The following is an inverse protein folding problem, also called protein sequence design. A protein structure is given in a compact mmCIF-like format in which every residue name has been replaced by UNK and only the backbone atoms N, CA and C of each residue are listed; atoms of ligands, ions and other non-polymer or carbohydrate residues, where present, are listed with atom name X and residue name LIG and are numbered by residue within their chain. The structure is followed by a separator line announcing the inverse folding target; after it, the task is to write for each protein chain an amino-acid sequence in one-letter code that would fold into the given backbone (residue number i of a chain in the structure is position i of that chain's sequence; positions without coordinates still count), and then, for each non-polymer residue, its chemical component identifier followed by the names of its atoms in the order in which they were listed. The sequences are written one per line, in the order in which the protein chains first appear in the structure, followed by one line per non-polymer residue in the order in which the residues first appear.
data_IF_816414947090
#
_entry.id   IF_816414947090
#
_cell.length_a   1.000
_cell.length_b   1.000
_cell.length_c   1.000
_cell.angle_alpha   90.00
_cell.angle_beta   90.00
_cell.angle_gamma   90.00
#
_symmetry.space_group_name_H-M   'P 1'
#
loop_
_entity.id
_entity.type
_entity.pdbx_description
1 polymer ?
#
# COMPACT_ATOMS: atom_id res chain seq x y z
N UNK A 1 13.37 41.21 8.62
CA UNK A 1 14.13 39.86 7.89
C UNK A 1 12.55 39.60 7.91
N UNK A 2 11.93 39.07 6.70
CA UNK A 2 10.91 37.94 6.80
C UNK A 2 10.45 37.73 5.85
N UNK A 3 10.47 38.22 4.27
CA UNK A 3 9.43 38.09 3.79
C UNK A 3 9.61 36.76 2.31
N UNK A 4 10.99 36.39 2.29
CA UNK A 4 11.71 35.43 1.94
C UNK A 4 11.97 34.22 1.99
N UNK A 5 12.09 34.07 3.43
CA UNK A 5 12.43 32.50 4.52
C UNK A 5 11.30 31.84 4.76
N UNK A 6 10.21 32.92 4.92
CA UNK A 6 8.82 32.57 5.01
C UNK A 6 8.25 31.68 4.00
N UNK A 7 8.50 31.56 2.77
CA UNK A 7 8.62 31.19 1.57
C UNK A 7 8.92 29.51 1.53
N UNK A 8 10.41 29.46 2.03
CA UNK A 8 10.86 27.79 2.03
C UNK A 8 9.88 27.36 2.93
N UNK A 9 10.69 28.02 4.02
CA UNK A 9 9.27 27.35 5.57
C UNK A 9 7.74 26.63 5.10
N UNK A 10 7.18 27.83 4.36
CA UNK A 10 5.80 27.25 3.81
C UNK A 10 5.95 26.42 2.74
N UNK A 11 6.63 26.44 2.18
CA UNK A 11 6.78 24.76 0.65
C UNK A 11 7.27 23.51 1.43
N UNK A 12 8.20 23.94 2.34
CA UNK A 12 8.24 22.60 3.30
C UNK A 12 7.05 22.06 4.28
N UNK A 13 6.60 22.55 4.73
CA UNK A 13 5.03 22.94 5.22
C UNK A 13 3.85 21.85 4.44
N UNK A 14 4.06 22.50 3.29
CA UNK A 14 3.07 22.29 2.44
C UNK A 14 3.04 20.63 1.84
N UNK A 15 4.79 20.39 1.77
CA UNK A 15 5.07 19.09 1.62
C UNK A 15 4.67 17.91 2.51
N UNK A 16 4.91 18.73 3.84
CA UNK A 16 4.65 17.52 4.80
C UNK A 16 3.28 17.08 5.04
N UNK A 17 2.23 18.02 5.06
CA UNK A 17 0.84 18.38 5.28
C UNK A 17 0.53 17.14 3.95
N UNK A 18 0.96 17.28 2.84
CA UNK A 18 0.48 16.26 1.27
C UNK A 18 1.07 14.81 1.85
N UNK A 19 2.68 14.65 2.21
CA UNK A 19 2.71 13.25 2.57
C UNK A 19 1.69 12.89 4.10
N UNK A 20 1.21 13.39 4.47
CA UNK A 20 0.92 12.84 5.80
C UNK A 20 -1.09 13.02 5.30
N UNK A 21 -1.16 13.35 4.20
CA UNK A 21 -2.51 13.38 3.79
C UNK A 21 -2.22 11.83 2.95
N UNK A 22 -1.03 11.57 2.04
CA UNK A 22 -1.07 10.27 1.21
C UNK A 22 -1.29 9.28 2.35
N UNK A 23 -0.08 9.27 3.23
CA UNK A 23 -0.21 8.22 4.32
C UNK A 23 -1.55 7.97 4.59
N UNK A 24 -2.12 8.99 5.05
CA UNK A 24 -3.54 8.80 5.62
C UNK A 24 -4.81 8.05 4.33
N UNK A 25 -4.67 8.59 2.97
CA UNK A 25 -5.06 7.63 2.04
C UNK A 25 -4.79 6.56 1.47
N UNK A 26 -3.06 5.42 2.21
CA UNK A 26 -3.60 4.33 2.19
C UNK A 26 -3.96 3.75 3.41
N UNK A 27 -5.62 3.45 3.12
CA UNK A 27 -6.75 2.70 4.30
C UNK A 27 -6.52 1.30 4.10
N UNK A 28 -7.44 0.87 5.42
CA UNK A 28 -6.86 -0.58 5.37
C UNK A 28 -6.69 -0.76 6.83
N UNK A 29 -6.59 -1.92 7.43
CA UNK A 29 -5.98 -2.96 8.35
C UNK A 29 -5.26 -4.25 7.79
N UNK A 30 -4.11 -4.28 7.41
CA UNK A 30 -3.36 -5.19 7.37
C UNK A 30 -3.88 -6.92 8.07
N UNK A 31 -4.28 -6.70 9.46
CA UNK A 31 -3.95 -7.12 10.71
C UNK A 31 -6.07 -7.86 10.19
N UNK A 32 -6.77 -7.38 9.78
CA UNK A 32 -7.67 -7.35 9.64
C UNK A 32 -8.14 -8.60 8.52
N UNK A 33 -7.20 -7.89 7.34
CA UNK A 33 -7.43 -8.49 6.03
C UNK A 33 -6.47 -10.21 6.40
N UNK A 34 -5.35 -10.11 7.41
CA UNK A 34 -4.55 -11.43 7.49
C UNK A 34 -5.89 -12.23 8.45
N UNK A 35 -6.59 -11.40 8.86
CA UNK A 35 -7.55 -12.61 10.21
C UNK A 35 -8.48 -13.08 9.48
N UNK A 36 -8.85 -12.21 8.38
CA UNK A 36 -10.21 -13.04 7.04
C UNK A 36 -9.48 -13.90 6.24
N UNK A 37 -8.34 -13.86 5.80
CA UNK A 37 -7.60 -14.73 5.08
C UNK A 37 -7.34 -15.90 5.91
N UNK A 38 -7.18 -16.19 7.13
CA UNK A 38 -6.83 -17.51 7.69
C UNK A 38 -8.69 -18.15 7.96
N UNK A 39 -9.43 -17.44 8.63
CA UNK A 39 -10.75 -17.61 8.24
C UNK A 39 -11.39 -18.41 7.26
N UNK A 40 -10.84 -18.05 6.03
CA UNK A 40 -10.96 -18.91 4.38
C UNK A 40 -10.18 -19.51 4.81
N UNK A 41 -9.07 -19.73 4.95
CA UNK A 41 -7.91 -21.20 4.86
C UNK A 41 -9.02 -22.17 6.07
N UNK A 42 -9.43 -21.86 6.79
CA UNK A 42 -9.96 -22.79 8.19
C UNK A 42 -11.20 -23.45 7.05
N UNK A 43 -12.10 -22.26 6.47
CA UNK A 43 -13.27 -22.31 6.10
C UNK A 43 -12.99 -23.70 4.71
N UNK A 44 -11.98 -23.58 3.97
CA UNK A 44 -11.31 -24.26 3.28
C UNK A 44 -11.18 -25.94 3.53
N UNK A 45 -10.20 -25.92 4.53
CA UNK A 45 -10.00 -26.86 5.06
C UNK A 45 -10.80 -27.57 5.76
N UNK A 46 -12.20 -27.05 6.73
CA UNK A 46 -13.25 -27.84 6.64
C UNK A 46 -14.20 -28.45 5.91
N UNK A 47 -14.42 -27.83 4.35
CA UNK A 47 -14.71 -28.24 3.47
C UNK A 47 -14.08 -29.37 2.47
N UNK A 48 -12.95 -29.17 2.69
CA UNK A 48 -12.36 -30.53 2.25
C UNK A 48 -12.17 -31.73 3.23
N UNK A 49 -12.23 -31.52 4.72
CA UNK A 49 -12.39 -32.59 5.37
C UNK A 49 -14.11 -33.21 5.55
N UNK A 50 -14.94 -32.63 4.87
CA UNK A 50 -16.15 -32.61 4.89
C UNK A 50 -16.69 -33.41 4.30
N UNK A 51 -16.06 -33.18 2.94
CA UNK A 51 -16.30 -33.93 1.25
C UNK A 51 -15.57 -34.86 1.38
N UNK A 52 -13.97 -35.18 1.85
CA UNK A 52 -13.96 -36.45 2.30
C UNK A 52 -13.85 -37.83 3.29
N UNK A 53 -14.62 -36.83 4.04
CA UNK A 53 -15.45 -37.84 5.27
C UNK A 53 -17.19 -38.21 4.46
N UNK A 54 -17.41 -37.27 3.48
CA UNK A 54 -18.73 -37.91 2.97
C UNK A 54 -18.44 -38.89 1.87
N UNK A 55 -17.81 -38.75 0.91
CA UNK A 55 -17.31 -39.58 0.36
C UNK A 55 -16.65 -40.93 1.01
N UNK A 56 -15.93 -41.19 1.87
CA UNK A 56 -15.35 -42.15 2.72
C UNK A 56 -17.18 -43.06 2.91
N UNK A 57 -18.05 -42.18 3.91
CA UNK A 57 -19.18 -43.16 4.02
C UNK A 57 -19.71 -43.44 2.88
N UNK A 58 -20.10 -43.02 1.96
CA UNK A 58 -20.46 -43.55 0.66
C UNK A 58 -19.88 -44.72 0.07
N UNK A 59 -18.45 -44.73 -0.03
CA UNK A 59 -17.72 -46.02 -0.31
C UNK A 59 -17.82 -47.04 0.79
N UNK A 60 -18.16 -46.96 2.08
CA UNK A 60 -18.10 -47.86 2.76
C UNK A 60 -19.77 -48.41 2.88
N UNK A 61 -20.80 -47.51 2.46
CA UNK A 61 -22.23 -47.88 2.28
C UNK A 61 -22.11 -48.94 0.87
N UNK A 62 -21.26 -49.18 0.28
CA UNK A 62 -21.07 -49.56 -1.17
C UNK A 62 -20.69 -50.98 -0.49
N UNK A 63 -20.50 -50.84 0.53
CA UNK A 63 -19.62 -52.89 1.22
C UNK A 63 -20.58 -52.94 1.25
N UNK A 64 -21.95 -52.68 1.56
CA UNK A 64 -23.43 -53.54 2.08
C UNK A 64 -24.51 -53.33 1.56
N UNK A 65 -24.98 -52.26 0.51
CA UNK A 65 -25.71 -51.72 -0.29
C UNK A 65 -25.22 -52.01 -1.69
N UNK A 66 -25.91 -52.37 -2.26
CA UNK A 66 -25.45 -52.92 -3.97
C UNK A 66 -26.62 -52.59 -5.19
N UNK A 67 -26.36 -52.04 -6.12
CA UNK A 67 -27.91 -52.16 -7.14
C UNK A 67 -27.98 -50.13 -7.29
N UNK A 68 -28.76 -50.65 -8.77
CA UNK A 68 -28.34 -49.17 -9.41
C UNK A 68 -28.85 -47.81 -8.68
N UNK A 69 -29.81 -48.26 -7.09
CA UNK A 69 -29.85 -47.33 -6.18
C UNK A 69 -29.27 -46.63 -5.38
N UNK A 70 -28.14 -47.88 -5.50
CA UNK A 70 -26.83 -47.70 -4.52
C UNK A 70 -25.59 -46.04 -5.72
N UNK A 71 -25.54 -46.52 -6.99
CA UNK A 71 -24.81 -46.18 -7.56
C UNK A 71 -25.58 -44.65 -8.42
N UNK A 72 -27.00 -44.64 -8.32
CA UNK A 72 -27.12 -43.53 -8.34
C UNK A 72 -26.73 -42.62 -7.20
N UNK A 73 -26.94 -42.82 -6.26
CA UNK A 73 -26.70 -42.39 -4.67
C UNK A 73 -25.03 -42.07 -4.68
N UNK A 74 -23.78 -42.76 -5.02
CA UNK A 74 -22.65 -42.98 -5.44
C UNK A 74 -22.21 -41.57 -6.10
N UNK A 75 -22.92 -41.73 -7.13
CA UNK A 75 -22.78 -40.82 -8.50
C UNK A 75 -22.97 -39.35 -8.45
N UNK A 76 -24.20 -38.79 -7.28
CA UNK A 76 -24.60 -37.83 -6.75
C UNK A 76 -23.68 -37.57 -5.59
N UNK A 77 -23.12 -38.31 -5.00
CA UNK A 77 -22.29 -38.02 -4.00
C UNK A 77 -21.26 -37.74 -4.69
N UNK A 78 -20.75 -38.20 -4.84
CA UNK A 78 -19.46 -38.53 -5.78
C UNK A 78 -18.92 -36.73 -6.58
N UNK A 79 -20.04 -36.56 -7.17
CA UNK A 79 -20.48 -34.90 -8.14
C UNK A 79 -20.56 -34.08 -6.66
N UNK A 80 -21.42 -34.27 -6.12
CA UNK A 80 -21.49 -33.20 -4.52
C UNK A 80 -19.74 -32.63 -4.12
N UNK A 81 -18.95 -34.06 -3.69
CA UNK A 81 -17.83 -34.10 -2.87
C UNK A 81 -16.94 -33.20 -4.12
N UNK A 82 -16.85 -33.48 -5.26
CA UNK A 82 -16.31 -32.73 -6.60
C UNK A 82 -16.39 -31.85 -6.46
N UNK A 83 -17.64 -31.39 -6.32
CA UNK A 83 -17.73 -29.80 -6.49
C UNK A 83 -17.78 -28.81 -5.35
N UNK A 84 -17.53 -29.64 -4.26
CA UNK A 84 -17.24 -28.71 -2.74
C UNK A 84 -15.64 -28.67 -3.00
N UNK A 85 -14.84 -29.44 -3.82
CA UNK A 85 -13.47 -29.34 -3.63
C UNK A 85 -12.84 -28.36 -4.48
N UNK A 86 -13.59 -28.65 -5.73
CA UNK A 86 -12.80 -28.15 -6.86
C UNK A 86 -13.89 -26.45 -6.96
N UNK A 87 -14.46 -26.26 -6.69
CA UNK A 87 -15.49 -24.81 -6.69
C UNK A 87 -15.17 -23.96 -5.09
N UNK A 88 -15.75 -24.27 -3.83
CA UNK A 88 -15.89 -24.16 -3.27
C UNK A 88 -14.31 -23.71 -2.46
N UNK A 89 -13.70 -25.22 -1.85
CA UNK A 89 -12.79 -25.15 -1.39
C UNK A 89 -11.37 -24.10 -2.50
N UNK A 90 -11.44 -24.64 -3.41
CA UNK A 90 -10.47 -23.58 -4.35
C UNK A 90 -10.94 -22.08 -4.38
N UNK A 91 -11.90 -21.64 -4.25
CA UNK A 91 -12.41 -20.47 -4.31
C UNK A 91 -11.93 -19.82 -2.56
N UNK A 92 -12.38 -20.38 -1.51
CA UNK A 92 -11.78 -20.11 -0.48
C UNK A 92 -10.46 -19.87 -0.26
N UNK A 93 -9.83 -21.09 -1.01
CA UNK A 93 -7.82 -20.43 -0.98
C UNK A 93 -7.19 -19.21 -2.03
N UNK A 94 -8.30 -19.38 -2.94
CA UNK A 94 -7.65 -18.39 -3.98
C UNK A 94 -8.13 -16.90 -3.25
N UNK A 95 -9.39 -17.16 -2.16
CA UNK A 95 -9.65 -15.68 -1.24
C UNK A 95 -8.74 -14.95 -0.35
N UNK A 96 -8.05 -16.64 0.21
CA UNK A 96 -7.14 -16.51 1.18
C UNK A 96 -5.80 -15.94 0.79
N UNK A 97 -5.19 -16.05 -0.68
CA UNK A 97 -4.15 -15.71 -1.61
C UNK A 97 -4.39 -14.45 -1.58
N UNK A 98 -5.45 -14.07 -1.87
CA UNK A 98 -6.02 -12.50 -2.61
C UNK A 98 -5.57 -11.29 -1.56
N UNK A 99 -6.76 -11.90 -0.14
CA UNK A 99 -6.48 -11.04 1.16
C UNK A 99 -5.09 -10.74 1.69
N UNK A 100 -3.92 -11.75 1.59
CA UNK A 100 -2.77 -12.08 2.14
C UNK A 100 -2.18 -11.12 1.11
N UNK A 101 -2.14 -11.11 -0.06
CA UNK A 101 -1.23 -10.26 -1.23
C UNK A 101 -2.23 -8.60 -0.92
N UNK A 102 -2.89 -8.39 -0.84
CA UNK A 102 -3.97 -7.33 0.04
C UNK A 102 -3.35 -6.21 1.03
N UNK A 103 -3.20 -7.59 2.50
CA UNK A 103 -2.22 -6.90 3.84
C UNK A 103 -1.07 -6.99 3.35
N UNK A 104 0.16 -7.28 2.09
CA UNK A 104 0.91 -7.27 1.86
C UNK A 104 1.42 -6.09 1.35
N UNK A 105 0.36 -6.15 -0.01
CA UNK A 105 0.96 -4.60 -0.43
C UNK A 105 0.41 -3.02 0.17
N UNK A 106 -0.79 -3.05 0.87
CA UNK A 106 -0.95 -2.47 2.63
C UNK A 106 0.27 -2.40 3.15
N UNK A 107 0.79 -3.10 3.74
CA UNK A 107 2.01 -3.03 4.32
C UNK A 107 3.98 -2.41 3.86
N UNK A 108 3.24 -2.69 2.56
CA UNK A 108 4.70 -2.18 1.80
C UNK A 108 4.59 -0.49 1.30
N UNK A 109 3.54 -0.25 1.09
CA UNK A 109 2.84 0.97 0.42
C UNK A 109 3.27 2.21 2.02
N UNK A 110 2.75 1.48 3.11
CA UNK A 110 2.53 2.45 4.31
C UNK A 110 3.77 2.49 4.80
N UNK A 111 4.28 1.62 4.34
CA UNK A 111 5.73 1.91 4.73
C UNK A 111 7.06 2.43 3.64
N UNK A 112 7.24 2.25 2.72
CA UNK A 112 7.59 3.20 1.50
C UNK A 112 6.96 4.61 1.97
N UNK A 113 6.07 5.15 1.54
CA UNK A 113 5.37 6.49 2.00
C UNK A 113 6.02 7.24 3.40
N UNK A 114 6.02 6.58 4.64
CA UNK A 114 6.50 6.53 5.51
C UNK A 114 8.20 7.39 5.42
N UNK A 115 9.17 6.18 4.82
CA UNK A 115 10.12 6.27 4.10
C UNK A 115 10.12 7.49 3.47
N UNK A 116 9.49 8.01 2.28
CA UNK A 116 9.63 9.25 1.78
C UNK A 116 9.29 10.38 2.34
N UNK A 117 8.59 10.61 3.57
CA UNK A 117 7.94 10.99 4.82
C UNK A 117 9.49 11.19 5.05
N UNK A 118 9.96 11.02 5.92
CA UNK A 118 11.39 11.21 6.56
C UNK A 118 12.46 11.31 5.85
N UNK A 119 12.62 10.78 4.19
CA UNK A 119 13.63 11.63 3.49
C UNK A 119 13.47 12.80 3.14
N UNK A 120 11.81 12.98 2.79
CA UNK A 120 11.66 14.70 2.45
C UNK A 120 12.67 15.38 3.68
N UNK A 121 11.54 15.48 4.87
CA UNK A 121 12.17 15.50 6.45
C UNK A 121 13.59 15.92 6.25
N UNK A 122 14.66 14.89 6.04
CA UNK A 122 15.95 15.19 6.45
C UNK A 122 16.38 16.21 5.00
N UNK A 123 15.95 15.99 3.95
CA UNK A 123 16.22 16.87 2.68
C UNK A 123 15.88 18.37 3.02
N UNK A 124 14.76 18.68 3.49
CA UNK A 124 14.11 19.73 3.84
C UNK A 124 14.92 20.97 5.18
N UNK A 125 15.34 19.83 6.59
CA UNK A 125 16.20 20.83 7.22
C UNK A 125 17.33 20.55 6.79
N UNK A 126 18.25 19.96 5.77
CA UNK A 126 19.35 20.46 5.24
C UNK A 126 19.37 21.84 4.27
N UNK A 127 18.46 22.01 3.75
CA UNK A 127 18.10 23.23 2.86
C UNK A 127 17.56 23.67 3.74
N UNK A 128 17.13 24.37 4.87
CA UNK A 128 16.99 25.26 5.89
C UNK A 128 18.11 25.39 6.56
N UNK A 129 19.01 24.62 6.98
CA UNK A 129 20.19 24.84 7.52
C UNK A 129 21.31 25.50 6.82
N UNK A 130 21.22 24.75 5.27
CA UNK A 130 22.13 25.67 4.78
C UNK A 130 21.79 27.23 4.46
N UNK A 131 20.46 27.27 4.25
CA UNK A 131 19.91 28.89 3.55
C UNK A 131 20.45 29.77 5.43
N UNK A 132 20.23 29.16 6.55
CA UNK A 132 20.60 30.68 7.52
C UNK A 132 21.71 30.04 7.62
N UNK A 133 22.74 28.99 7.81
CA UNK A 133 24.12 29.39 7.73
C UNK A 133 24.58 30.28 6.62
N UNK A 134 24.20 30.14 5.56
CA UNK A 134 24.58 30.93 4.49
C UNK A 134 24.17 32.43 4.52
N UNK A 135 23.17 32.91 5.29
CA UNK A 135 22.42 34.15 5.67
C UNK A 135 23.18 34.41 6.60
N UNK A 136 23.68 33.91 7.62
CA UNK A 136 24.52 34.04 9.14
C UNK A 136 25.76 34.58 8.67
N UNK A 137 26.56 33.73 7.42
CA UNK A 137 27.72 34.16 6.62
C UNK A 137 28.06 35.91 6.10
N UNK A 138 26.88 35.87 5.23
CA UNK A 138 26.96 37.38 4.26
C UNK A 138 26.23 37.88 5.51
N UNK A 139 25.66 38.22 6.62
CA UNK A 139 25.38 39.15 7.82
C UNK A 139 26.28 39.63 8.21
N UNK A 140 27.83 38.65 8.91
CA UNK A 140 28.94 38.66 9.23
C UNK A 140 29.71 39.31 8.37
N UNK A 141 29.90 39.98 7.10
CA UNK A 141 30.71 40.41 6.48
C UNK A 141 30.84 41.89 7.10
N UNK A 142 32.15 42.32 7.12
CA UNK A 142 32.37 43.71 7.10
C UNK A 142 32.13 44.86 6.37
N UNK A 143 31.82 45.77 6.96
CA UNK A 143 31.23 47.64 6.22
C UNK A 143 32.48 47.53 6.33
N UNK A 144 32.82 48.50 5.48
CA UNK A 144 33.45 48.05 4.14
C UNK A 144 34.53 46.95 4.10
N UNK A 145 34.53 46.37 3.00
CA UNK A 145 34.06 46.45 1.13
C UNK A 145 32.71 46.19 0.56
N UNK A 146 31.81 45.44 1.67
CA UNK A 146 30.31 45.23 1.11
C UNK A 146 29.29 45.93 1.28
N UNK A 147 28.61 46.55 0.30
CA UNK A 147 28.01 47.35 0.43
C UNK A 147 26.77 46.86 1.23
N UNK A 148 26.07 47.42 1.99
CA UNK A 148 24.26 47.14 2.95
C UNK A 148 23.34 46.34 1.68
N UNK A 149 23.49 46.72 0.41
CA UNK A 149 22.20 47.00 -0.84
C UNK A 149 23.22 45.32 -1.25
N UNK A 150 24.53 45.03 -1.36
CA UNK A 150 24.89 43.80 -1.57
C UNK A 150 24.65 42.65 -0.62
N UNK A 151 25.14 43.06 0.70
CA UNK A 151 24.23 41.85 1.56
C UNK A 151 23.35 41.77 1.34
N UNK A 152 22.25 42.62 0.85
CA UNK A 152 20.70 42.38 0.73
C UNK A 152 20.33 41.30 -0.45
N UNK A 153 20.81 41.48 -1.49
CA UNK A 153 20.68 40.73 -2.87
C UNK A 153 21.65 39.41 -2.75
N UNK A 154 23.02 38.80 -1.94
CA UNK A 154 23.41 37.91 -1.64
C UNK A 154 22.27 36.71 -0.98
N UNK A 155 21.37 37.36 0.35
CA UNK A 155 20.67 36.97 1.40
C UNK A 155 19.51 36.44 0.11
N UNK A 156 18.89 37.43 -0.58
CA UNK A 156 17.55 37.30 -1.72
C UNK A 156 18.13 36.42 -2.56
N UNK A 157 19.35 35.95 -2.77
CA UNK A 157 19.50 34.78 -4.01
C UNK A 157 19.81 33.39 -3.39
N UNK A 158 20.82 33.34 -2.44
CA UNK A 158 20.53 32.62 -1.18
C UNK A 158 19.02 31.80 -0.86
N UNK A 159 17.43 32.63 -0.76
CA UNK A 159 16.90 32.33 0.00
C UNK A 159 16.31 31.84 -1.36
N UNK A 160 16.27 32.34 -2.51
CA UNK A 160 15.92 32.05 -3.75
C UNK A 160 16.12 30.55 -4.09
N UNK A 161 17.75 30.20 -3.99
CA UNK A 161 18.51 29.09 -4.20
C UNK A 161 17.45 27.89 -3.14
N UNK A 162 17.38 28.38 -1.98
CA UNK A 162 16.86 27.55 -0.93
C UNK A 162 15.34 27.38 -1.28
N UNK A 163 14.53 27.95 -1.54
CA UNK A 163 13.21 28.01 -2.64
C UNK A 163 13.00 26.85 -3.69
N UNK A 164 14.38 27.02 -4.29
CA UNK A 164 13.91 27.09 -5.83
C UNK A 164 14.02 24.95 -5.56
N UNK A 165 15.22 24.82 -4.19
CA UNK A 165 15.53 23.00 -3.63
C UNK A 165 14.27 22.66 -2.97
N UNK A 166 13.69 23.65 -2.35
CA UNK A 166 12.70 23.07 -1.59
C UNK A 166 11.56 22.56 -2.55
N UNK A 167 10.76 23.41 -3.81
CA UNK A 167 10.03 23.18 -4.52
C UNK A 167 10.54 21.85 -5.19
N UNK A 168 11.60 22.03 -5.29
CA UNK A 168 12.39 20.53 -6.10
C UNK A 168 12.26 19.51 -4.81
N UNK A 169 12.64 19.20 -4.05
CA UNK A 169 12.26 18.38 -2.79
C UNK A 169 10.79 17.91 -2.79
N UNK A 170 10.00 18.80 -2.42
CA UNK A 170 8.43 18.58 -2.75
C UNK A 170 7.74 18.28 -4.13
N UNK A 171 8.35 18.54 -4.87
CA UNK A 171 7.88 17.95 -6.37
C UNK A 171 8.27 16.55 -6.56
N UNK A 172 9.37 16.05 -6.27
CA UNK A 172 9.30 14.71 -5.96
C UNK A 172 9.23 14.41 -4.92
N UNK A 173 9.24 14.28 -3.94
CA UNK A 173 8.07 13.75 -2.62
C UNK A 173 6.91 13.32 -3.12
N UNK A 174 6.30 14.59 -3.79
CA UNK A 174 4.54 14.76 -4.72
C UNK A 174 4.62 12.87 -5.08
N UNK A 175 5.25 13.54 -6.22
CA UNK A 175 5.58 12.37 -7.29
C UNK A 175 6.10 10.94 -6.67
N UNK A 176 6.81 10.41 -6.30
CA UNK A 176 7.17 9.23 -4.94
C UNK A 176 5.50 8.64 -4.14
N UNK A 177 5.33 9.61 -3.44
CA UNK A 177 3.82 9.64 -3.14
C UNK A 177 2.59 8.97 -3.94
N UNK A 178 2.40 9.93 -5.34
CA UNK A 178 1.84 9.26 -6.25
C UNK A 178 2.03 8.34 -6.37
N UNK A 179 3.03 7.76 -6.79
CA UNK A 179 3.78 6.61 -7.83
C UNK A 179 3.27 5.51 -6.13
N UNK A 180 3.56 5.49 -5.17
CA UNK A 180 3.48 4.62 -4.36
C UNK A 180 1.91 4.30 -4.39
N UNK A 181 0.95 5.43 -4.52
CA UNK A 181 -0.68 5.23 -4.55
C UNK A 181 -1.39 4.69 -6.08
N UNK A 182 -0.50 4.88 -6.90
CA UNK A 182 -1.07 4.47 -7.79
C UNK A 182 -0.77 2.65 -8.17
N UNK A 183 0.38 1.75 -7.77
CA UNK A 183 1.32 0.98 -7.43
C UNK A 183 0.05 0.06 -6.52
N UNK A 184 -0.20 1.22 -5.21
CA UNK A 184 -1.11 0.15 -4.19
C UNK A 184 -2.80 0.10 -5.23
N UNK A 185 -3.25 1.14 -6.21
CA UNK A 185 -4.12 1.23 -6.77
C UNK A 185 -4.36 0.04 -7.63
N UNK A 186 -3.13 -0.42 -8.15
CA UNK A 186 -2.79 -0.75 -9.56
C UNK A 186 -2.93 -2.53 -9.19
N UNK A 187 -1.87 -2.62 -7.84
CA UNK A 187 -2.19 -4.12 -7.25
C UNK A 187 -3.81 -4.71 -7.05
N UNK A 188 -4.39 -3.65 -5.87
CA UNK A 188 -5.77 -4.17 -5.55
C UNK A 188 -6.69 -4.03 -6.72
N UNK A 189 -6.48 -3.28 -7.64
CA UNK A 189 -7.27 -3.90 -8.88
C UNK A 189 -7.00 -4.46 -9.72
N UNK A 190 -5.88 -5.16 -9.54
CA UNK A 190 -5.54 -6.86 -10.64
C UNK A 190 -6.43 -7.59 -9.46
N UNK A 191 -5.98 -7.44 -7.92
CA UNK A 191 -5.88 -8.46 -7.34
C UNK A 191 -7.92 -8.76 -7.13
N UNK A 192 -8.57 -7.22 -7.36
CA UNK A 192 -10.19 -7.53 -6.66
C UNK A 192 -11.40 -7.22 -8.12
N UNK A 193 -10.55 -6.83 -8.96
CA UNK A 193 -10.73 -6.55 -10.90
C UNK A 193 -11.26 -7.92 -11.60
N UNK A 194 -10.28 -9.10 -11.10
CA UNK A 194 -10.71 -10.34 -11.49
C UNK A 194 -12.11 -11.47 -11.36
N UNK A 195 -12.12 -10.62 -10.02
CA UNK A 195 -13.26 -11.17 -9.43
C UNK A 195 -14.80 -11.25 -9.50
N UNK A 196 -14.72 -10.84 -11.15
CA UNK A 196 -16.15 -10.38 -12.34
C UNK A 196 -16.41 -11.70 -12.87
N UNK A 197 -14.96 -12.41 -13.54
CA UNK A 197 -15.19 -13.69 -14.12
C UNK A 197 -15.35 -15.02 -14.31
N UNK A 198 -16.04 -15.10 -13.08
CA UNK A 198 -16.18 -16.54 -12.81
C UNK A 198 -17.39 -16.76 -13.84
N UNK A 199 -17.59 -16.73 -14.60
CA UNK A 199 -18.65 -17.15 -15.83
C UNK A 199 -18.71 -18.85 -15.61
N UNK A 200 -20.35 -18.42 -14.87
CA UNK A 200 -20.80 -19.95 -14.55
C UNK A 200 -21.69 -20.47 -15.69
N UNK A 201 -20.48 -21.24 -16.21
CA UNK A 201 -20.80 -21.85 -17.89
C UNK A 201 -21.68 -23.26 -16.74
N UNK A 202 -22.99 -22.97 -17.05
CA UNK A 202 -23.38 -23.80 -17.10
C UNK A 202 -23.99 -25.41 -18.27
#
# INVERSE_FOLDING_TARGET
MGFGEDKVYSVVDQGHQYLDEAIRKVTGDPGELRAKADECGRCASEVGSTATSTDQIASNLGQTWRGEAYDSFNGVTTDLTKELIDVLKQNLEQEKQRLEQAAQALVSAKSQAQQQKQSFGQQAQQIIQQMQQAIKAIQGLPDPPVSQGMKMAMIAAVIMKAFMAAMQAKNSATKAADSTMQELSGTLSSLFGQSGTTSVAA
#
